data_IF_343684586389
#
_entry.id   IF_343684586389
#
_cell.length_a   1.000
_cell.length_b   1.000
_cell.length_c   1.000
_cell.angle_alpha   90.00
_cell.angle_beta   90.00
_cell.angle_gamma   90.00
#
_symmetry.space_group_name_H-M   'P 1'
#
loop_
_entity.id
_entity.type
_entity.pdbx_description
1 polymer ?
#
# COMPACT_ATOMS: atom_id res chain seq x y z
N UNK A 1 38.01 -17.81 -15.71
CA UNK A 1 36.90 -16.64 -16.85
C UNK A 1 35.98 -17.01 -15.92
N UNK A 2 35.80 -15.67 -15.03
CA UNK A 2 35.15 -16.06 -14.02
C UNK A 2 34.11 -15.34 -14.08
N UNK A 3 32.83 -15.47 -14.39
CA UNK A 3 31.55 -15.39 -14.89
C UNK A 3 31.00 -14.43 -13.30
N UNK A 4 31.34 -13.36 -12.92
CA UNK A 4 30.61 -13.19 -11.87
C UNK A 4 29.18 -12.93 -11.97
N UNK A 5 27.66 -13.75 -11.59
CA UNK A 5 26.82 -13.17 -11.90
C UNK A 5 26.25 -12.14 -10.95
N UNK A 6 26.09 -11.31 -11.33
CA UNK A 6 25.35 -9.97 -10.46
C UNK A 6 24.17 -10.25 -10.00
N UNK A 7 24.17 -10.32 -8.96
CA UNK A 7 22.89 -10.56 -8.40
C UNK A 7 21.71 -8.97 -7.99
N UNK A 8 20.84 -8.90 -9.42
CA UNK A 8 20.74 -7.77 -9.20
C UNK A 8 19.94 -7.35 -8.10
N UNK A 9 20.29 -6.72 -7.14
CA UNK A 9 19.38 -6.39 -5.55
C UNK A 9 18.51 -5.22 -6.72
N UNK A 10 17.25 -5.44 -6.20
CA UNK A 10 15.94 -5.04 -6.33
C UNK A 10 15.96 -3.58 -5.57
N UNK A 11 15.96 -2.51 -6.03
CA UNK A 11 16.32 -1.17 -5.28
C UNK A 11 14.72 -0.77 -5.09
N UNK A 12 14.45 -1.16 -3.75
CA UNK A 12 12.91 -0.72 -3.33
C UNK A 12 13.08 0.89 -2.85
N UNK A 13 12.46 1.72 -3.26
CA UNK A 13 12.60 3.24 -2.81
C UNK A 13 11.19 3.06 -1.78
N UNK A 14 11.62 3.82 -0.84
CA UNK A 14 10.54 3.66 0.06
C UNK A 14 10.13 5.38 0.17
N UNK A 15 8.67 5.26 -0.33
CA UNK A 15 8.38 7.09 -0.35
C UNK A 15 7.14 7.71 0.75
N UNK A 16 7.33 8.25 1.47
CA UNK A 16 5.80 8.41 2.31
C UNK A 16 4.47 9.36 0.91
N UNK A 17 3.51 7.82 0.94
CA UNK A 17 2.41 8.33 0.68
C UNK A 17 1.78 9.59 1.69
N UNK A 18 1.69 10.84 1.36
CA UNK A 18 0.82 11.79 2.30
C UNK A 18 -0.84 11.57 1.77
N UNK A 19 -1.77 11.31 2.96
CA UNK A 19 -2.84 11.52 2.80
C UNK A 19 -3.60 11.34 1.70
N UNK A 20 -3.58 12.53 1.19
CA UNK A 20 -3.96 13.29 0.10
C UNK A 20 -3.73 13.26 -1.25
N UNK A 21 -2.95 12.24 -1.31
CA UNK A 21 -2.36 11.95 -2.86
C UNK A 21 -2.75 9.88 -2.82
N UNK A 22 -3.24 9.49 -2.11
CA UNK A 22 -3.49 7.99 -1.73
C UNK A 22 -4.96 7.37 -2.41
N UNK A 23 -5.45 8.43 -2.52
CA UNK A 23 -6.70 8.01 -3.19
C UNK A 23 -6.04 7.59 -5.03
N UNK A 24 -5.75 8.66 -5.35
CA UNK A 24 -4.94 9.20 -6.67
C UNK A 24 -4.36 7.78 -7.23
N UNK A 25 -2.99 7.74 -6.00
CA UNK A 25 -2.30 6.24 -6.04
C UNK A 25 -3.15 4.81 -6.07
N UNK A 26 -4.73 4.77 -5.62
CA UNK A 26 -4.93 3.78 -5.87
C UNK A 26 -5.80 3.80 -6.75
N UNK A 27 -6.09 4.93 -7.45
CA UNK A 27 -6.84 4.86 -8.71
C UNK A 27 -6.04 4.42 -10.20
N UNK A 28 -5.01 5.03 -9.94
CA UNK A 28 -3.40 5.03 -10.79
C UNK A 28 -3.12 3.36 -10.47
N UNK A 29 -2.87 2.91 -9.52
CA UNK A 29 -2.12 1.55 -9.52
C UNK A 29 -3.17 0.68 -8.92
N UNK A 30 -4.22 0.32 -8.42
CA UNK A 30 -4.75 -0.50 -7.66
C UNK A 30 -6.48 -0.95 -8.36
N UNK A 31 -6.97 0.03 -8.71
CA UNK A 31 -8.54 0.31 -9.46
C UNK A 31 -8.52 1.07 -9.82
N UNK A 32 -9.20 0.93 -10.83
CA UNK A 32 -9.63 2.28 -12.01
C UNK A 32 -11.31 2.63 -11.52
N UNK A 33 -11.75 1.75 -10.82
CA UNK A 33 -13.34 2.24 -10.21
C UNK A 33 -13.50 2.84 -9.23
N UNK A 34 -13.81 4.45 -9.05
CA UNK A 34 -13.67 5.62 -7.74
C UNK A 34 -14.58 5.46 -7.22
N UNK A 35 -15.86 4.59 -6.69
CA UNK A 35 -16.05 3.44 -5.68
C UNK A 35 -15.27 2.73 -5.13
N UNK A 36 -14.50 1.56 -5.84
CA UNK A 36 -13.54 1.08 -5.16
C UNK A 36 -12.54 1.35 -4.29
N UNK A 37 -12.00 2.42 -5.54
CA UNK A 37 -10.77 3.58 -4.33
C UNK A 37 -11.36 4.03 -3.54
N UNK A 38 -12.70 4.82 -3.40
CA UNK A 38 -12.94 5.83 -1.97
C UNK A 38 -12.94 4.49 -0.92
N UNK A 39 -13.72 3.23 -1.44
CA UNK A 39 -14.06 2.64 -0.29
C UNK A 39 -12.75 2.04 0.35
N UNK A 40 -11.67 2.27 -0.42
CA UNK A 40 -10.08 1.32 -0.15
C UNK A 40 -9.62 2.48 0.54
N UNK A 41 -10.25 3.73 0.37
CA UNK A 41 -9.05 5.17 1.20
C UNK A 41 -9.85 5.13 2.17
N UNK A 42 -10.92 5.21 2.69
CA UNK A 42 -11.97 5.08 3.68
C UNK A 42 -10.96 4.23 4.85
N UNK A 43 -10.66 2.92 4.38
CA UNK A 43 -9.33 1.75 5.21
C UNK A 43 -8.67 2.43 6.05
N UNK A 44 -7.86 2.81 4.95
CA UNK A 44 -6.61 4.07 5.47
C UNK A 44 -6.89 4.91 6.44
N UNK A 45 -7.80 6.13 5.64
CA UNK A 45 -8.10 6.74 7.00
C UNK A 45 -8.41 6.19 8.35
N UNK A 46 -9.23 5.44 8.32
CA UNK A 46 -9.29 4.80 9.21
C UNK A 46 -8.89 3.94 10.30
N UNK A 47 -7.72 3.34 9.48
CA UNK A 47 -6.18 3.05 10.05
C UNK A 47 -6.07 3.54 10.63
N UNK A 48 -5.22 4.55 10.07
CA UNK A 48 -4.57 6.05 10.73
C UNK A 48 -5.21 6.37 11.60
N UNK A 49 -6.32 6.96 11.92
CA UNK A 49 -7.00 7.44 12.83
C UNK A 49 -7.31 6.49 14.38
N UNK A 50 -6.50 5.17 14.22
CA UNK A 50 -6.13 3.90 15.45
C UNK A 50 -7.15 3.19 15.30
N UNK A 51 -7.87 3.00 14.47
CA UNK A 51 -9.35 2.02 14.11
C UNK A 51 -8.34 0.58 14.00
N UNK A 52 -8.75 -0.50 14.99
CA UNK A 52 -8.52 -2.03 14.41
C UNK A 52 -9.61 -2.45 13.58
N UNK A 53 -8.79 -3.65 12.84
CA UNK A 53 -10.09 -4.34 11.88
C UNK A 53 -9.99 -5.94 12.26
N UNK A 54 -11.08 -6.69 12.16
CA UNK A 54 -11.38 -7.68 12.04
C UNK A 54 -11.02 -8.46 10.72
N UNK A 55 -9.44 -8.96 11.12
CA UNK A 55 -8.96 -9.38 9.37
C UNK A 55 -9.38 -10.74 8.95
N UNK A 56 -11.16 -11.37 9.68
CA UNK A 56 -11.53 -12.44 9.49
C UNK A 56 -12.45 -11.71 8.69
N UNK A 57 -12.83 -10.81 8.41
CA UNK A 57 -14.07 -10.10 7.59
C UNK A 57 -13.64 -9.85 6.17
N UNK A 58 -14.31 -10.77 5.15
CA UNK A 58 -13.85 -10.66 3.42
C UNK A 58 -13.59 -9.21 2.97
N UNK A 59 -14.18 -8.05 3.88
CA UNK A 59 -14.29 -6.87 2.84
C UNK A 59 -12.49 -6.26 3.50
N UNK A 60 -12.43 -6.24 4.62
CA UNK A 60 -11.25 -6.34 5.43
C UNK A 60 -10.04 -6.77 4.88
N UNK A 61 -10.21 -7.73 4.63
CA UNK A 61 -9.09 -8.79 3.36
C UNK A 61 -9.01 -8.34 2.19
N UNK A 62 -10.11 -7.83 1.48
CA UNK A 62 -10.03 -7.33 0.16
C UNK A 62 -9.46 -5.62 0.16
N UNK A 63 -9.39 -4.82 0.79
CA UNK A 63 -9.11 -3.57 0.90
C UNK A 63 -7.77 -3.54 1.45
N UNK A 64 -7.27 -4.56 2.31
CA UNK A 64 -5.90 -5.08 2.73
C UNK A 64 -4.98 -5.46 1.71
N UNK A 65 -5.74 -5.88 0.51
CA UNK A 65 -5.15 -6.49 -0.13
C UNK A 65 -4.87 -5.30 -0.97
N UNK A 66 -5.25 -4.67 -1.24
CA UNK A 66 -5.94 -3.37 -2.35
C UNK A 66 -4.18 -2.46 -1.84
N UNK A 67 -4.58 -2.32 -0.31
CA UNK A 67 -3.39 -1.32 0.14
C UNK A 67 -1.90 -1.61 0.09
N UNK A 68 -1.68 -2.84 0.36
CA UNK A 68 -0.45 -3.82 0.39
C UNK A 68 0.33 -3.58 -1.15
N UNK A 69 -0.85 -3.41 -1.83
CA UNK A 69 -0.04 -3.12 -3.42
C UNK A 69 0.68 -1.81 -3.42
N UNK A 70 0.46 -0.90 -2.38
CA UNK A 70 0.55 0.58 -2.39
C UNK A 70 1.59 0.61 -1.03
N UNK A 71 1.88 -0.82 -0.40
CA UNK A 71 3.28 -1.11 0.60
C UNK A 71 2.50 -0.69 2.48
N UNK A 72 1.30 -0.35 1.93
CA UNK A 72 0.58 0.14 4.00
C UNK A 72 -0.50 -1.64 4.03
N UNK A 73 0.28 -1.78 5.42
CA UNK A 73 -0.77 -3.05 5.84
C UNK A 73 -1.47 -2.69 7.27
N UNK A 74 -3.14 -2.41 7.09
CA UNK A 74 -3.53 -2.14 7.87
C UNK A 74 -4.30 -3.24 8.73
N UNK A 75 -3.12 -4.56 9.14
CA UNK A 75 -3.35 -5.03 9.93
C UNK A 75 -2.53 -5.41 11.33
N UNK A 76 -0.94 -4.28 11.07
CA UNK A 76 -0.26 -4.01 11.78
C UNK A 76 -0.92 -2.56 12.23
N UNK A 77 -0.36 -2.20 13.82
CA UNK A 77 -0.95 -0.62 14.03
C UNK A 77 -0.26 0.32 13.33
N UNK A 78 -1.25 1.45 13.25
CA UNK A 78 -0.66 2.48 12.85
C UNK A 78 1.01 3.13 13.65
N UNK A 79 2.16 3.45 13.33
CA UNK A 79 3.01 3.88 13.71
C UNK A 79 3.54 4.97 13.02
N UNK A 80 2.53 5.79 12.80
CA UNK A 80 2.75 7.50 12.33
C UNK A 80 3.13 7.52 10.58
N UNK A 81 3.47 6.64 9.82
CA UNK A 81 3.58 7.00 8.43
C UNK A 81 2.84 5.96 7.72
N UNK A 82 2.32 6.25 6.31
CA UNK A 82 2.05 5.74 5.46
C UNK A 82 3.35 5.45 4.00
N UNK A 83 3.61 4.51 4.27
CA UNK A 83 5.02 3.68 3.68
C UNK A 83 4.56 3.22 2.11
N UNK A 84 4.95 4.11 1.27
CA UNK A 84 4.88 3.30 -0.19
C UNK A 84 5.99 2.56 -0.58
N UNK A 85 5.74 1.08 -0.87
CA UNK A 85 6.68 1.06 -1.07
C UNK A 85 7.22 0.40 -2.67
N UNK A 86 7.78 1.46 -3.68
CA UNK A 86 7.60 1.16 -5.14
C UNK A 86 8.97 1.26 -5.59
N UNK A 87 9.04 0.10 -6.43
CA UNK A 87 10.37 -0.54 -7.32
C UNK A 87 11.08 0.74 -8.12
N UNK A 88 12.05 0.94 -7.83
CA UNK A 88 13.02 2.22 -8.62
C UNK A 88 13.46 1.97 -9.99
N UNK A 89 12.34 1.55 -10.58
CA UNK A 89 13.00 1.31 -12.21
C UNK A 89 11.98 1.38 -12.91
N UNK A 90 12.09 2.47 -13.63
CA UNK A 90 11.79 2.75 -15.11
C UNK A 90 12.31 3.57 -15.76
#
# INVERSE_FOLDING_TARGET
MEIHTGQKRKMTITLPIKLLDLHDAILAEVTSSVPSANATFVYAVQWREGKTFDLAKSAVKVHRARLRRLGIDIAKAYDGELISVRDAER
#
